data_IF_746956425595
#
_entry.id   IF_746956425595
#
_cell.length_a   1.000
_cell.length_b   1.000
_cell.length_c   1.000
_cell.angle_alpha   90.00
_cell.angle_beta   90.00
_cell.angle_gamma   90.00
#
_symmetry.space_group_name_H-M   'P 1'
#
loop_
_entity.id
_entity.type
_entity.pdbx_description
1 polymer ?
#
# COMPACT_ATOMS: atom_id res chain seq x y z
N UNK A 1 -25.00 -1.56 1.14
CA UNK A 1 -23.76 -1.48 2.18
C UNK A 1 -22.85 -0.98 0.92
N UNK A 2 -21.70 0.03 1.33
CA UNK A 2 -20.53 -0.09 0.18
C UNK A 2 -19.24 -0.50 0.97
N UNK A 3 -18.78 -1.25 0.05
CA UNK A 3 -16.82 -1.80 0.85
C UNK A 3 -16.28 -0.65 -0.39
N UNK A 4 -15.30 -0.30 -0.02
CA UNK A 4 -13.90 0.79 -0.40
C UNK A 4 -12.69 -0.25 -0.29
N UNK A 5 -11.93 -0.55 -1.34
CA UNK A 5 -10.88 -1.40 -1.33
C UNK A 5 -11.10 -2.77 -0.37
N UNK A 6 -11.72 -3.24 -1.04
CA UNK A 6 -11.89 -4.85 -0.63
C UNK A 6 -10.80 -6.05 -0.59
N UNK A 7 -10.78 -6.37 0.36
CA UNK A 7 -9.83 -7.53 1.18
C UNK A 7 -10.77 -9.11 0.40
N UNK A 8 -9.99 -10.00 -0.25
CA UNK A 8 -10.53 -11.42 -0.62
C UNK A 8 -10.61 -12.24 1.02
N UNK A 9 -11.53 -12.22 0.94
CA UNK A 9 -11.98 -12.86 2.63
C UNK A 9 -11.04 -14.48 2.61
N UNK A 10 -10.86 -15.22 1.39
CA UNK A 10 -10.34 -16.33 1.53
C UNK A 10 -8.32 -15.92 1.37
N UNK A 11 -7.70 -14.80 1.35
CA UNK A 11 -6.30 -14.21 1.38
C UNK A 11 -6.19 -13.65 2.68
N UNK A 12 -7.13 -13.46 4.03
CA UNK A 12 -6.93 -12.64 5.25
C UNK A 12 -6.33 -13.45 5.82
N UNK A 13 -5.48 -13.36 6.72
CA UNK A 13 -4.31 -11.57 6.63
C UNK A 13 -3.31 -11.84 5.76
N UNK A 14 -2.33 -12.82 5.81
CA UNK A 14 -1.18 -13.67 5.28
C UNK A 14 -1.32 -13.56 3.99
N UNK A 15 -1.87 -13.54 3.12
CA UNK A 15 -2.02 -13.57 1.75
C UNK A 15 -2.28 -12.20 1.06
N UNK A 16 -3.60 -10.68 1.81
CA UNK A 16 -3.23 -9.94 1.57
C UNK A 16 -1.98 -8.99 1.68
N UNK A 17 -0.83 -9.09 2.99
CA UNK A 17 0.23 -8.77 3.09
C UNK A 17 1.18 -9.25 2.07
N UNK A 18 1.15 -10.75 1.32
CA UNK A 18 2.46 -11.34 0.45
C UNK A 18 1.48 -10.10 -1.03
N UNK A 19 0.93 -9.81 -0.94
CA UNK A 19 -0.21 -9.73 -2.43
C UNK A 19 0.34 -7.91 -2.58
N UNK A 20 0.76 -7.14 -1.03
CA UNK A 20 1.32 -5.85 -0.84
C UNK A 20 2.73 -5.93 -2.01
N UNK A 21 3.23 -7.26 -1.45
CA UNK A 21 5.36 -7.31 -2.16
C UNK A 21 4.78 -7.04 -3.96
N UNK A 22 4.09 -7.98 -4.58
CA UNK A 22 3.90 -7.26 -5.98
C UNK A 22 3.52 -5.62 -6.38
N UNK A 23 2.46 -5.85 -5.75
CA UNK A 23 1.31 -4.16 -6.08
C UNK A 23 2.66 -3.38 -5.69
N UNK A 24 3.08 -3.30 -4.74
CA UNK A 24 4.09 -2.08 -4.41
C UNK A 24 5.16 -2.12 -5.24
N UNK A 25 6.18 -2.86 -5.83
CA UNK A 25 7.19 -2.80 -6.57
C UNK A 25 6.02 -2.28 -8.08
N UNK A 26 4.96 -2.55 -8.32
CA UNK A 26 4.77 -2.07 -9.50
C UNK A 26 4.31 -0.76 -9.35
N UNK A 27 3.76 -0.23 -8.45
CA UNK A 27 3.56 1.43 -7.68
C UNK A 27 4.87 1.53 -7.46
N UNK A 28 5.86 1.54 -7.25
CA UNK A 28 7.20 1.99 -6.84
C UNK A 28 7.96 2.31 -8.39
N UNK A 29 8.01 1.26 -9.51
CA UNK A 29 8.00 1.48 -10.64
C UNK A 29 7.09 2.53 -11.22
N UNK A 30 6.25 2.35 -10.91
CA UNK A 30 5.31 3.85 -11.78
C UNK A 30 5.64 5.14 -11.12
N UNK A 31 6.30 5.24 -9.53
CA UNK A 31 6.26 6.47 -8.70
C UNK A 31 8.57 6.90 -9.16
N UNK A 32 8.95 5.57 -9.74
CA UNK A 32 10.32 6.15 -10.10
C UNK A 32 10.44 6.55 -11.97
N UNK A 33 9.01 6.45 -12.53
CA UNK A 33 9.16 6.95 -13.23
C UNK A 33 8.72 8.08 -13.27
N UNK A 34 8.11 8.25 -12.77
CA UNK A 34 7.64 10.01 -12.68
C UNK A 34 8.65 10.79 -12.07
N UNK A 35 9.24 10.16 -11.14
CA UNK A 35 10.42 11.07 -10.67
C UNK A 35 11.25 10.99 -11.17
N UNK A 36 12.22 10.33 -12.07
CA UNK A 36 12.87 10.21 -13.32
C UNK A 36 12.48 11.67 -14.65
N UNK A 37 11.70 11.67 -14.51
CA UNK A 37 10.72 13.22 -15.85
C UNK A 37 10.95 14.03 -14.82
N UNK A 38 11.52 13.94 -13.87
CA UNK A 38 11.88 15.30 -12.87
C UNK A 38 13.07 15.27 -12.17
N UNK A 39 14.49 14.34 -12.49
CA UNK A 39 15.53 14.67 -12.43
C UNK A 39 16.19 16.23 -11.97
N UNK A 40 15.73 16.92 -12.41
CA UNK A 40 16.22 18.55 -12.27
C UNK A 40 16.15 18.50 -11.06
N UNK A 41 14.62 18.25 -10.60
CA UNK A 41 14.44 19.07 -9.25
C UNK A 41 14.51 17.67 -7.93
N UNK A 42 14.59 16.55 -8.12
CA UNK A 42 15.27 15.34 -7.65
C UNK A 42 16.00 14.80 -7.21
N UNK A 43 17.27 15.03 -8.20
CA UNK A 43 18.44 14.21 -8.55
C UNK A 43 18.40 12.73 -8.12
N UNK A 44 17.52 12.35 -8.41
CA UNK A 44 17.53 11.03 -7.90
C UNK A 44 17.70 9.62 -8.54
N UNK A 45 18.25 9.91 -10.29
CA UNK A 45 18.35 9.54 -11.54
C UNK A 45 17.08 9.89 -12.78
N UNK A 46 17.89 9.49 -14.04
CA UNK A 46 17.25 10.27 -15.14
C UNK A 46 16.66 9.16 -15.52
N UNK A 47 16.32 7.82 -15.03
CA UNK A 47 15.62 6.71 -15.63
C UNK A 47 15.03 6.01 -14.17
N UNK A 48 14.03 5.95 -14.58
CA UNK A 48 13.11 4.66 -13.69
C UNK A 48 14.12 3.54 -13.57
N UNK A 49 15.03 2.51 -13.83
CA UNK A 49 16.05 1.76 -13.42
C UNK A 49 16.67 2.33 -12.47
N UNK A 50 17.28 3.52 -12.92
CA UNK A 50 18.70 4.08 -12.04
C UNK A 50 17.75 4.72 -10.77
N UNK A 51 17.01 5.22 -10.63
CA UNK A 51 16.03 5.90 -9.64
C UNK A 51 15.63 4.52 -8.30
N UNK A 52 15.26 3.39 -9.41
CA UNK A 52 15.10 2.31 -8.13
C UNK A 52 16.53 1.36 -7.49
N UNK A 53 17.79 1.67 -8.31
CA UNK A 53 19.07 1.36 -8.19
C UNK A 53 19.37 2.25 -6.90
N UNK A 54 19.03 3.27 -7.07
CA UNK A 54 19.70 4.04 -5.63
C UNK A 54 18.93 3.73 -3.92
N UNK A 55 17.64 4.04 -4.46
CA UNK A 55 17.05 3.21 -3.13
C UNK A 55 17.15 2.24 -3.22
N UNK A 56 17.36 1.31 -3.64
CA UNK A 56 18.11 -0.31 -3.31
C UNK A 56 18.96 -0.02 -2.41
N UNK A 57 20.48 0.71 -2.55
CA UNK A 57 21.51 1.41 -2.61
C UNK A 57 21.28 2.06 -1.22
N UNK A 58 20.13 3.08 -1.07
CA UNK A 58 19.90 3.63 0.40
C UNK A 58 19.41 2.64 1.20
N UNK A 59 18.63 1.50 0.85
CA UNK A 59 18.36 0.70 2.02
C UNK A 59 19.34 -0.37 2.22
N UNK A 60 20.43 -0.72 0.93
CA UNK A 60 21.49 -1.16 1.78
C UNK A 60 22.35 -0.72 2.51
N UNK A 61 22.25 0.79 2.32
CA UNK A 61 23.31 1.62 3.29
C UNK A 61 22.44 1.93 4.96
N UNK A 62 21.38 2.33 4.87
CA UNK A 62 20.53 1.90 5.99
C UNK A 62 20.47 0.59 6.73
N UNK A 63 20.59 -0.56 6.13
CA UNK A 63 20.79 -1.55 6.91
C UNK A 63 22.22 -1.65 7.79
N UNK A 64 23.18 -1.02 7.44
CA UNK A 64 24.48 -1.15 8.12
C UNK A 64 24.64 -0.09 9.00
N UNK A 65 23.84 1.41 8.83
CA UNK A 65 23.75 2.43 9.76
C UNK A 65 22.68 3.39 9.60
N UNK A 66 21.62 3.11 10.47
CA UNK A 66 20.27 4.00 10.28
C UNK A 66 20.75 5.47 9.85
N UNK A 67 19.84 6.02 9.03
CA UNK A 67 19.96 7.55 8.17
C UNK A 67 19.44 8.11 8.86
N UNK A 68 19.82 8.93 9.37
CA UNK A 68 19.12 9.82 10.90
C UNK A 68 18.62 11.05 10.13
N UNK A 69 17.52 11.37 10.34
CA UNK A 69 16.55 12.41 9.81
C UNK A 69 15.95 13.39 10.99
N UNK A 70 16.29 14.18 11.50
CA UNK A 70 15.70 14.98 12.62
C UNK A 70 15.98 14.19 13.60
N UNK A 71 16.90 13.46 14.04
CA UNK A 71 17.40 12.81 15.28
C UNK A 71 16.81 11.22 15.03
N UNK A 72 15.80 11.37 13.94
CA UNK A 72 15.15 9.79 14.08
C UNK A 72 15.82 9.14 13.13
N UNK A 73 16.11 7.78 13.17
CA UNK A 73 17.10 6.83 12.41
C UNK A 73 16.39 5.30 11.31
N UNK A 74 16.23 5.91 10.26
CA UNK A 74 15.91 5.25 8.93
C UNK A 74 16.31 3.99 8.64
N UNK A 75 16.14 2.67 9.27
CA UNK A 75 16.63 1.45 9.28
C UNK A 75 16.36 0.72 7.42
N UNK A 76 16.78 -0.14 7.19
CA UNK A 76 16.02 -0.76 5.95
C UNK A 76 14.80 -1.83 6.53
N UNK A 77 14.05 -1.28 7.74
CA UNK A 77 12.83 -1.93 7.97
C UNK A 77 11.73 -0.81 7.86
N UNK A 78 12.41 0.43 8.27
CA UNK A 78 11.62 1.74 8.60
C UNK A 78 11.42 2.08 6.86
N UNK A 79 12.40 2.50 6.48
CA UNK A 79 12.39 3.25 4.98
C UNK A 79 11.76 2.52 4.02
N UNK A 80 11.59 1.28 3.51
CA UNK A 80 10.94 0.18 2.85
C UNK A 80 9.21 0.65 3.09
N UNK A 81 9.03 0.98 4.48
CA UNK A 81 7.58 1.01 5.34
C UNK A 81 7.24 2.37 5.09
N UNK A 82 8.37 3.31 4.69
CA UNK A 82 7.77 4.93 4.58
C UNK A 82 7.52 4.65 3.18
N UNK A 83 8.43 4.18 1.88
CA UNK A 83 7.81 3.83 0.50
C UNK A 83 6.15 3.32 0.30
N UNK A 84 5.99 2.28 1.40
CA UNK A 84 5.51 1.74 1.15
C UNK A 84 3.69 2.27 1.85
N UNK A 85 4.26 3.39 2.36
CA UNK A 85 2.98 4.23 3.18
C UNK A 85 2.82 5.23 1.87
N UNK A 86 3.81 6.45 1.35
CA UNK A 86 3.66 6.68 0.49
C UNK A 86 2.56 6.71 -0.71
N UNK A 87 3.31 5.41 -1.12
CA UNK A 87 3.26 5.15 -2.53
C UNK A 87 1.91 4.50 -2.82
N UNK A 88 1.17 4.77 -1.45
CA UNK A 88 -0.55 4.10 -1.79
C UNK A 88 -1.25 4.98 -2.28
N UNK A 89 -0.54 6.24 -3.00
CA UNK A 89 -1.34 7.15 -3.83
C UNK A 89 -0.80 8.34 -4.38
N UNK A 90 -0.44 8.62 -5.65
CA UNK A 90 -0.18 9.25 -6.55
C UNK A 90 0.19 10.75 -6.13
N UNK A 91 -0.92 11.14 -5.54
CA UNK A 91 -0.73 12.39 -5.39
C UNK A 91 -0.20 12.41 -4.30
N UNK A 92 0.70 11.52 -3.48
CA UNK A 92 1.66 11.90 -2.81
C UNK A 92 3.13 11.72 -3.35
N UNK A 93 3.40 11.84 -4.91
CA UNK A 93 4.18 11.45 -5.57
C UNK A 93 5.68 12.73 -5.24
N UNK A 94 4.84 13.93 -5.17
CA UNK A 94 5.92 15.14 -4.87
C UNK A 94 6.57 14.80 -3.57
N UNK A 95 5.59 14.23 -2.37
CA UNK A 95 6.16 14.67 -1.19
C UNK A 95 7.18 13.21 -0.81
N UNK A 96 6.94 12.11 -1.48
CA UNK A 96 7.56 10.65 -1.49
C UNK A 96 9.19 11.20 -2.12
N UNK A 97 9.01 12.00 -3.30
CA UNK A 97 10.56 12.76 -3.78
C UNK A 97 10.82 13.69 -2.85
N UNK A 98 10.43 14.41 -2.94
CA UNK A 98 11.11 14.77 -1.37
C UNK A 98 11.61 14.46 -0.09
N UNK A 99 10.98 13.78 0.39
CA UNK A 99 11.31 12.58 1.55
C UNK A 99 12.30 11.31 1.19
N UNK A 100 11.99 11.08 -0.07
CA UNK A 100 13.73 10.36 -0.32
C UNK A 100 14.91 11.52 -0.62
N UNK A 101 14.72 12.28 -1.06
CA UNK A 101 16.07 13.25 -1.72
C UNK A 101 16.24 13.52 0.11
N UNK A 102 15.36 13.73 1.71
CA UNK A 102 15.87 14.22 2.55
C UNK A 102 16.92 13.68 2.96
N UNK A 103 16.26 12.13 3.19
CA UNK A 103 16.98 10.89 3.81
C UNK A 103 18.53 10.32 2.91
N UNK A 104 18.21 10.78 1.29
CA UNK A 104 19.71 10.43 0.58
C UNK A 104 20.58 12.02 0.78
N UNK A 105 20.24 12.97 1.31
CA UNK A 105 20.71 13.62 1.56
C UNK A 105 21.61 13.80 2.59
N UNK A 106 20.62 13.08 3.99
CA UNK A 106 21.02 12.89 5.08
C UNK A 106 22.50 11.87 4.96
N UNK A 107 21.72 10.63 4.23
CA UNK A 107 22.97 9.50 4.02
C UNK A 107 24.00 9.75 3.30
N UNK A 108 24.06 10.79 2.72
CA UNK A 108 25.11 11.34 1.81
C UNK A 108 26.03 13.11 3.59
N UNK A 109 25.52 12.78 4.47
CA UNK A 109 25.90 14.23 4.79
C UNK A 109 25.95 15.21 4.91
N UNK A 110 24.87 15.42 3.89
CA UNK A 110 24.22 16.91 3.73
C UNK A 110 22.97 17.30 4.68
N UNK A 111 22.69 18.51 5.17
CA UNK A 111 21.51 19.26 5.50
C UNK A 111 20.60 18.68 4.56
N UNK A 112 20.07 17.82 5.30
CA UNK A 112 18.33 17.97 4.78
C UNK A 112 17.02 18.43 4.47
N UNK A 113 16.75 19.32 3.25
CA UNK A 113 15.20 19.91 3.67
C UNK A 113 14.43 18.61 3.73
N UNK A 114 13.50 18.65 5.17
CA UNK A 114 12.87 17.80 5.55
C UNK A 114 11.38 18.14 5.12
N UNK A 115 10.68 17.62 4.28
CA UNK A 115 9.23 17.97 3.83
C UNK A 115 8.53 18.01 4.47
N UNK A 116 7.39 18.85 4.85
CA UNK A 116 6.41 18.47 5.95
C UNK A 116 5.78 17.07 6.04
N UNK A 117 5.29 16.42 5.32
CA UNK A 117 4.82 15.23 5.26
C UNK A 117 5.88 13.89 5.46
N UNK A 118 7.57 14.21 5.69
CA UNK A 118 8.29 13.18 6.20
C UNK A 118 8.22 13.48 7.43
N UNK A 119 8.43 14.68 8.33
CA UNK A 119 7.76 15.32 9.24
C UNK A 119 7.10 14.66 10.23
N UNK A 120 5.99 14.30 9.76
CA UNK A 120 5.09 13.78 10.22
C UNK A 120 5.29 12.11 9.71
N UNK A 121 5.34 11.86 8.96
CA UNK A 121 5.91 10.01 9.42
C UNK A 121 6.85 10.07 9.86
N UNK A 122 7.89 10.72 10.46
CA UNK A 122 9.07 10.65 11.82
C UNK A 122 8.03 10.75 12.81
N UNK A 123 7.27 12.08 13.32
CA UNK A 123 6.36 11.95 14.50
C UNK A 123 5.44 10.75 14.86
N UNK A 124 4.94 10.00 13.60
CA UNK A 124 3.85 9.16 13.45
C UNK A 124 4.73 7.74 14.13
N UNK A 125 5.99 7.60 13.85
CA UNK A 125 7.45 6.46 14.14
C UNK A 125 7.07 6.59 15.97
N UNK A 126 7.63 8.06 15.71
CA UNK A 126 8.16 7.98 17.13
C UNK A 126 6.68 8.00 18.50
N UNK A 127 5.81 8.46 18.53
CA UNK A 127 4.70 8.76 18.93
C UNK A 127 3.27 8.13 19.24
N UNK A 128 3.22 7.52 17.85
CA UNK A 128 1.87 6.52 17.36
C UNK A 128 2.02 4.99 17.68
N UNK A 129 1.21 4.52 17.85
CA UNK A 129 0.81 3.21 18.09
C UNK A 129 -0.29 1.96 16.95
N UNK A 130 0.60 1.28 17.06
CA UNK A 130 -0.89 0.41 16.11
C UNK A 130 -0.97 -0.93 16.59
N UNK A 131 -0.71 -1.08 18.27
CA UNK A 131 -1.23 -2.10 18.67
C UNK A 131 -2.75 -2.86 19.00
N UNK A 132 -3.44 -1.96 19.03
CA UNK A 132 -4.65 -2.18 18.62
C UNK A 132 -5.26 -3.08 17.26
N UNK A 133 -4.53 -2.31 16.49
CA UNK A 133 -4.80 -3.20 14.61
C UNK A 133 -4.27 -4.00 14.90
N UNK A 134 -2.93 -4.21 15.20
CA UNK A 134 -2.24 -5.79 15.59
C UNK A 134 -2.59 -6.88 16.08
N UNK A 135 -3.54 -6.25 17.17
CA UNK A 135 -4.19 -7.36 18.08
C UNK A 135 -5.66 -7.69 17.09
N UNK A 136 -6.10 -6.87 16.50
CA UNK A 136 -7.44 -7.42 15.86
C UNK A 136 -7.08 -8.42 14.77
N UNK A 137 -5.97 -7.97 13.95
CA UNK A 137 -5.45 -8.76 12.47
C UNK A 137 -4.69 -10.29 13.06
N UNK A 138 -4.03 -10.17 14.38
CA UNK A 138 -4.16 -11.77 14.95
C UNK A 138 -5.07 -12.07 15.69
N UNK A 139 -6.10 -11.67 15.90
CA UNK A 139 -7.40 -12.66 16.83
C UNK A 139 -8.22 -12.93 15.16
N UNK A 140 -8.23 -12.00 14.36
CA UNK A 140 -9.20 -12.65 12.97
C UNK A 140 -8.44 -13.87 12.16
N UNK A 141 -7.13 -13.78 12.24
CA UNK A 141 -6.57 -15.04 11.13
C UNK A 141 -5.48 -15.72 11.58
N UNK A 142 -5.15 -17.02 11.47
CA UNK A 142 -4.10 -17.51 11.90
C UNK A 142 -2.59 -17.02 11.23
N UNK A 143 -1.45 -17.04 11.73
CA UNK A 143 -0.11 -16.61 10.83
C UNK A 143 0.80 -18.09 11.04
N UNK A 144 1.55 -18.13 10.46
CA UNK A 144 3.04 -19.08 10.38
C UNK A 144 3.46 -19.00 11.92
N UNK A 145 3.98 -19.97 12.67
CA UNK A 145 4.64 -19.62 13.96
C UNK A 145 6.35 -20.21 13.55
N UNK A 146 6.59 -20.81 12.84
CA UNK A 146 8.02 -21.19 12.33
C UNK A 146 8.85 -19.77 11.84
N UNK A 147 9.58 -19.32 12.23
CA UNK A 147 10.41 -18.13 11.66
C UNK A 147 11.26 -18.81 10.68
N UNK A 148 11.42 -19.90 10.41
CA UNK A 148 12.09 -20.13 9.30
C UNK A 148 11.28 -20.05 7.86
N UNK A 149 9.44 -20.55 8.21
CA UNK A 149 9.24 -20.23 7.26
C UNK A 149 8.92 -18.75 6.49
N UNK A 150 9.44 -17.49 7.49
CA UNK A 150 9.55 -16.57 6.49
C UNK A 150 10.05 -16.13 5.80
N UNK A 151 11.71 -16.30 6.59
CA UNK A 151 12.90 -16.27 5.97
C UNK A 151 12.55 -17.25 4.51
N UNK A 152 12.44 -18.25 4.14
CA UNK A 152 11.85 -18.69 3.23
C UNK A 152 10.90 -18.06 2.27
N UNK A 153 10.45 -17.55 2.55
CA UNK A 153 9.10 -16.74 1.54
C UNK A 153 9.87 -15.48 1.10
N UNK A 154 10.74 -14.62 2.26
CA UNK A 154 11.55 -13.46 1.59
C UNK A 154 12.41 -13.74 0.68
N UNK A 155 13.20 -15.07 0.90
CA UNK A 155 14.48 -15.29 -0.10
C UNK A 155 13.57 -15.73 -1.24
N UNK A 156 12.55 -16.13 -1.42
CA UNK A 156 11.61 -16.89 -2.54
C UNK A 156 11.40 -15.46 -2.96
N UNK A 157 10.41 -14.52 -2.52
CA UNK A 157 9.97 -13.58 -3.29
C UNK A 157 10.70 -12.42 -3.86
N UNK A 158 12.23 -12.34 -2.76
CA UNK A 158 13.28 -11.37 -2.90
C UNK A 158 14.07 -11.32 -4.73
N UNK A 159 13.50 -12.07 -5.78
CA UNK A 159 14.39 -11.58 -6.87
C UNK A 159 13.27 -10.91 -7.56
N UNK A 160 12.29 -11.32 -7.45
CA UNK A 160 11.32 -10.18 -8.26
C UNK A 160 10.67 -9.21 -7.47
N UNK A 161 11.19 -8.43 -6.20
CA UNK A 161 10.59 -7.94 -5.66
C UNK A 161 11.96 -7.35 -4.22
N UNK A 162 12.55 -6.57 -5.25
CA UNK A 162 13.75 -6.54 -4.18
C UNK A 162 13.91 -5.36 -2.90
N UNK A 163 12.56 -4.68 -3.21
CA UNK A 163 12.53 -3.80 -2.33
C UNK A 163 11.39 -4.16 -1.10
N UNK A 164 10.56 -4.98 -1.12
CA UNK A 164 9.36 -5.09 -0.36
C UNK A 164 9.17 -6.65 -0.24
N UNK A 165 9.79 -7.44 -0.41
CA UNK A 165 9.37 -9.23 -0.37
C UNK A 165 9.62 -8.91 1.11
N UNK A 166 11.21 -8.08 1.92
CA UNK A 166 11.02 -8.40 3.46
C UNK A 166 9.74 -7.70 3.74
N UNK A 167 9.15 -6.52 3.36
CA UNK A 167 8.10 -5.76 4.34
C UNK A 167 6.80 -7.05 3.96
N UNK A 168 6.47 -7.37 2.77
CA UNK A 168 5.15 -8.41 2.27
C UNK A 168 5.16 -10.20 3.26
N UNK A 169 6.60 -10.18 3.26
CA UNK A 169 6.92 -12.10 4.20
C UNK A 169 7.13 -11.56 5.16
N UNK A 170 7.43 -10.70 5.75
CA UNK A 170 8.25 -10.89 7.33
C UNK A 170 7.39 -11.26 7.96
N UNK A 171 7.98 -11.77 9.29
CA UNK A 171 7.21 -12.14 10.42
C UNK A 171 6.94 -10.90 11.02
N UNK A 172 5.72 -11.19 12.02
CA UNK A 172 4.57 -10.06 12.56
C UNK A 172 4.28 -10.63 13.55
N UNK A 173 4.36 -9.85 14.46
CA UNK A 173 3.64 -9.87 15.68
C UNK A 173 2.64 -11.43 16.11
N UNK A 174 1.99 -11.43 15.51
CA UNK A 174 0.90 -12.52 14.90
C UNK A 174 1.72 -14.05 15.14
N UNK A 175 2.89 -14.29 14.15
CA UNK A 175 3.42 -15.19 14.60
C UNK A 175 3.16 -15.90 15.69
N UNK A 176 3.04 -14.75 17.38
CA UNK A 176 3.49 -15.46 18.48
C UNK A 176 2.02 -15.38 19.08
N UNK A 177 1.44 -15.13 18.37
CA UNK A 177 -0.23 -14.00 19.19
C UNK A 177 -1.17 -15.98 19.15
N UNK A 178 -1.68 -16.34 20.15
CA UNK A 178 -2.89 -17.26 20.20
C UNK A 178 -3.51 -17.51 18.85
N UNK A 179 -3.61 -18.56 18.93
CA UNK A 179 -4.86 -19.38 17.76
C UNK A 179 -6.19 -18.37 18.10
N UNK A 180 -6.70 -17.95 16.59
CA UNK A 180 -7.84 -17.19 16.64
C UNK A 180 -9.24 -17.96 17.57
N UNK A 181 -9.70 -17.10 18.14
CA UNK A 181 -11.17 -18.28 18.79
C UNK A 181 -11.96 -18.39 17.75
N UNK A 182 -11.89 -17.90 16.79
CA UNK A 182 -13.39 -17.67 15.92
C UNK A 182 -12.95 -18.45 14.83
N UNK A 183 -13.56 -19.26 13.89
CA UNK A 183 -13.20 -19.59 12.53
C UNK A 183 -13.18 -18.36 11.68
N UNK A 184 -12.50 -17.87 10.66
CA UNK A 184 -12.50 -16.96 9.63
C UNK A 184 -13.91 -16.83 9.07
N UNK A 185 -14.70 -15.67 8.93
CA UNK A 185 -16.06 -15.49 8.29
C UNK A 185 -16.24 -16.35 6.93
N UNK A 186 -17.11 -17.30 7.00
CA UNK A 186 -17.10 -17.20 5.29
C UNK A 186 -18.39 -16.48 4.63
N UNK A 187 -17.51 -15.93 3.55
CA UNK A 187 -18.66 -15.18 2.59
C UNK A 187 -18.74 -15.37 1.18
N UNK A 188 -20.09 -16.56 1.16
CA UNK A 188 -20.58 -16.46 -0.06
C UNK A 188 -21.84 -16.34 0.13
N UNK A 189 -22.41 -15.46 -0.39
CA UNK A 189 -23.78 -14.80 -0.56
C UNK A 189 -24.83 -14.05 -1.85
N UNK A 190 -25.29 -13.55 -2.24
CA UNK A 190 -25.81 -12.98 -2.93
C UNK A 190 -26.65 -10.98 -2.40
N UNK A 191 -25.77 -10.84 -0.87
CA UNK A 191 -26.33 -9.57 -0.91
C UNK A 191 -26.10 -8.63 -1.40
N UNK A 192 -26.38 -7.32 -1.80
CA UNK A 192 -26.64 -6.38 -2.44
C UNK A 192 -26.13 -5.63 -1.97
N UNK A 193 -24.24 -5.51 -2.82
CA UNK A 193 -23.23 -4.25 -2.04
C UNK A 193 -22.77 -3.27 -3.50
N UNK A 194 -22.01 -2.61 -3.10
CA UNK A 194 -21.76 -1.71 -4.12
C UNK A 194 -19.95 -2.27 -3.59
N UNK A 195 -18.90 -2.84 -4.29
CA UNK A 195 -17.76 -3.06 -4.23
C UNK A 195 -17.10 -1.91 -5.19
N UNK A 196 -16.26 -1.23 -4.37
CA UNK A 196 -15.05 -0.08 -5.27
C UNK A 196 -14.21 -0.70 -4.90
N UNK A 197 -13.02 0.05 -6.10
CA UNK A 197 -12.25 -0.66 -5.76
C UNK A 197 -10.59 0.26 -7.27
N UNK A 198 -9.62 0.70 -7.11
CA UNK A 198 -8.83 0.63 -8.21
C UNK A 198 -7.69 0.27 -8.92
N UNK A 199 -7.42 0.52 -9.96
CA UNK A 199 -6.95 -1.29 -10.63
C UNK A 199 -5.64 -0.77 -9.71
N UNK A 200 -5.04 0.31 -9.49
CA UNK A 200 -3.72 0.42 -8.49
C UNK A 200 -3.48 0.80 -7.60
N UNK A 201 -4.60 0.31 -6.80
CA UNK A 201 -4.81 0.25 -5.53
C UNK A 201 -3.30 -0.76 -4.51
N UNK A 202 -2.24 -1.22 -4.17
CA UNK A 202 -1.21 -1.37 -3.72
C UNK A 202 -1.59 -1.97 -1.98
N UNK A 203 -2.40 -1.41 -1.14
CA UNK A 203 -2.58 -1.67 0.13
C UNK A 203 -3.86 -3.09 -0.21
N UNK A 204 -5.12 -2.68 -1.21
CA UNK A 204 -5.91 -4.21 -1.46
C UNK A 204 -5.67 -4.07 -3.03
N UNK A 205 -4.83 -4.65 -3.26
CA UNK A 205 -4.77 -4.70 -4.53
C UNK A 205 -6.52 -4.87 -5.39
N UNK A 206 -6.55 -5.22 -7.08
CA UNK A 206 -7.72 -4.72 -7.52
C UNK A 206 -8.46 -6.19 -7.01
N UNK A 207 -6.99 -7.36 -7.79
CA UNK A 207 -7.68 -8.55 -7.99
C UNK A 207 -8.31 -8.97 -6.63
N UNK A 208 -8.40 -8.71 -4.85
CA UNK A 208 -9.41 -9.40 -4.09
C UNK A 208 -10.83 -8.49 -3.75
N UNK A 209 -10.75 -7.32 -4.08
CA UNK A 209 -12.35 -7.12 -4.68
C UNK A 209 -12.86 -7.20 -5.58
N UNK A 210 -12.09 -8.15 -6.86
CA UNK A 210 -12.83 -8.75 -8.16
C UNK A 210 -12.97 -10.33 -6.89
N UNK A 211 -12.03 -10.93 -6.27
CA UNK A 211 -12.73 -11.95 -5.38
C UNK A 211 -13.75 -11.96 -4.27
N UNK A 212 -13.49 -10.41 -3.72
CA UNK A 212 -14.83 -10.73 -3.19
C UNK A 212 -16.11 -10.50 -4.02
N UNK A 213 -15.66 -9.79 -4.94
CA UNK A 213 -17.37 -9.66 -5.80
C UNK A 213 -17.84 -11.03 -7.00
N UNK A 214 -16.77 -12.13 -6.70
CA UNK A 214 -17.37 -13.90 -7.50
C UNK A 214 -17.73 -14.21 -5.75
N UNK A 215 -17.35 -14.10 -5.04
CA UNK A 215 -18.01 -14.46 -3.17
C UNK A 215 -19.44 -13.58 -3.22
N UNK A 216 -19.61 -12.51 -3.07
CA UNK A 216 -20.72 -11.72 -2.83
C UNK A 216 -21.78 -11.44 -3.97
N UNK A 217 -22.35 -12.68 -5.01
CA UNK A 217 -22.97 -12.67 -6.31
C UNK A 217 -24.06 -11.63 -6.78
N UNK A 218 -24.27 -10.74 -5.49
CA UNK A 218 -25.46 -9.84 -5.84
C UNK A 218 -24.53 -8.56 -5.95
N UNK A 219 -23.64 -8.44 -5.45
CA UNK A 219 -22.63 -7.27 -5.63
C UNK A 219 -22.53 -6.65 -6.86
N UNK A 220 -22.15 -5.18 -7.28
CA UNK A 220 -21.28 -4.44 -7.87
C UNK A 220 -20.21 -3.83 -8.02
N UNK A 221 -19.06 -4.06 -9.15
CA UNK A 221 -17.94 -3.47 -9.10
C UNK A 221 -17.57 -2.45 -9.55
N UNK A 222 -17.47 -1.03 -8.95
CA UNK A 222 -16.90 -0.04 -9.62
C UNK A 222 -15.74 0.13 -9.54
N UNK A 223 -14.94 0.17 -10.48
CA UNK A 223 -13.38 0.67 -10.85
C UNK A 223 -13.10 1.61 -11.04
N UNK A 224 -11.92 2.02 -10.56
CA UNK A 224 -11.28 3.18 -11.15
C UNK A 224 -10.21 2.66 -11.87
N UNK A 225 -10.49 2.99 -13.07
CA UNK A 225 -9.17 2.27 -14.02
C UNK A 225 -7.90 3.17 -14.23
N UNK A 226 -7.24 2.64 -14.08
CA UNK A 226 -5.38 3.15 -15.00
C UNK A 226 -4.53 4.32 -13.49
N UNK A 227 -5.76 3.91 -11.93
CA UNK A 227 -5.23 5.10 -10.74
C UNK A 227 -4.48 4.14 -10.09
N UNK A 228 -3.50 4.73 -9.68
CA UNK A 228 -2.70 4.40 -8.04
C UNK A 228 -3.43 5.04 -6.73
N UNK A 229 -4.47 4.70 -6.48
CA UNK A 229 -4.61 5.18 -5.41
C UNK A 229 -5.69 3.62 -4.18
N UNK A 230 -5.23 3.98 -3.08
CA UNK A 230 -5.97 3.30 -1.86
C UNK A 230 -7.18 4.07 -1.75
N UNK A 231 -8.32 3.53 -1.34
CA UNK A 231 -9.99 4.13 -0.92
C UNK A 231 -9.93 4.68 -2.31
N UNK A 232 -11.47 4.57 -3.16
CA UNK A 232 -11.62 5.47 -3.98
C UNK A 232 -12.69 6.47 -3.74
N UNK A 233 -13.56 6.44 -2.52
CA UNK A 233 -14.55 6.42 -2.52
C UNK A 233 -14.25 8.47 -1.79
N UNK A 234 -13.95 8.89 -2.38
CA UNK A 234 -13.42 10.67 -2.10
C UNK A 234 -13.71 11.78 -2.84
N UNK A 235 -13.92 12.62 -2.13
CA UNK A 235 -14.53 13.94 -3.03
C UNK A 235 -13.11 14.48 -4.26
N UNK A 236 -13.87 14.86 -5.36
CA UNK A 236 -13.00 15.55 -6.32
C UNK A 236 -11.87 14.23 -6.76
N UNK A 237 -12.05 13.22 -7.00
CA UNK A 237 -11.47 12.01 -7.16
C UNK A 237 -12.00 11.28 -8.64
N UNK A 238 -13.68 11.18 -8.54
CA UNK A 238 -14.08 10.59 -9.50
C UNK A 238 -15.78 10.90 -9.52
N UNK A 239 -16.19 11.77 -10.77
CA UNK A 239 -17.78 11.78 -10.62
C UNK A 239 -18.67 10.65 -10.72
N UNK A 240 -17.96 9.59 -11.24
CA UNK A 240 -18.47 7.88 -11.82
C UNK A 240 -18.98 7.37 -10.40
N UNK A 241 -17.83 7.76 -9.90
CA UNK A 241 -17.94 6.91 -8.22
C UNK A 241 -18.62 7.58 -7.47
N UNK A 242 -18.53 9.01 -7.11
CA UNK A 242 -19.14 9.86 -6.56
C UNK A 242 -20.80 9.84 -6.40
N UNK A 243 -21.13 9.80 -7.44
CA UNK A 243 -22.41 9.88 -8.05
C UNK A 243 -23.34 8.34 -8.02
N UNK A 244 -22.43 7.77 -8.30
CA UNK A 244 -22.97 6.13 -8.52
C UNK A 244 -23.62 5.55 -6.46
N UNK A 245 -22.57 6.04 -5.84
CA UNK A 245 -22.46 5.55 -4.78
C UNK A 245 -23.38 7.07 -3.87
N UNK A 246 -23.82 8.06 -4.47
CA UNK A 246 -24.59 8.92 -3.49
C UNK A 246 -25.57 8.37 -4.00
N UNK A 247 -26.12 8.45 -5.20
CA UNK A 247 -27.46 7.58 -5.79
C UNK A 247 -27.55 6.02 -5.06
N UNK A 248 -27.16 5.26 -4.93
CA UNK A 248 -26.52 3.99 -4.18
C UNK A 248 -27.41 4.54 -2.78
N UNK A 249 -26.38 5.85 -2.18
CA UNK A 249 -27.30 6.00 -0.36
C UNK A 249 -28.76 6.69 -0.17
N UNK A 250 -28.59 7.39 -1.11
CA UNK A 250 -30.08 8.55 -1.14
C UNK A 250 -31.08 7.65 -1.68
N UNK A 251 -30.89 7.16 -2.63
CA UNK A 251 -32.13 6.57 -3.65
C UNK A 251 -32.46 5.32 -3.31
N UNK A 252 -31.58 4.49 -3.07
CA UNK A 252 -31.52 3.36 -3.34
C UNK A 252 -31.25 2.81 -4.82
N UNK A 253 -30.56 3.15 -5.80
CA UNK A 253 -30.36 3.18 -7.11
C UNK A 253 -29.40 1.97 -6.91
N UNK A 254 -29.55 0.84 -7.36
CA UNK A 254 -28.38 0.03 -7.90
C UNK A 254 -27.61 -0.07 -8.97
N UNK A 255 -26.73 -0.12 -9.30
CA UNK A 255 -26.91 -0.14 -10.71
C UNK A 255 -26.63 -1.84 -11.12
N UNK A 256 -27.19 -2.11 -12.63
CA UNK A 256 -27.13 -2.75 -13.62
C UNK A 256 -26.40 -4.07 -13.39
N UNK A 257 -25.09 -3.54 -13.92
CA UNK A 257 -23.77 -4.04 -13.95
C UNK A 257 -23.20 -3.34 -13.56
N UNK A 258 -21.47 -3.77 -13.46
CA UNK A 258 -20.70 -3.51 -12.65
C UNK A 258 -19.77 -2.14 -13.85
N UNK A 259 -18.98 -2.10 -13.19
CA UNK A 259 -18.47 -0.16 -13.70
C UNK A 259 -17.23 0.27 -13.82
N UNK A 260 -16.78 0.72 -15.18
CA UNK A 260 -15.49 1.24 -14.99
C UNK A 260 -15.51 3.13 -15.11
N UNK A 261 -14.97 3.61 -14.19
CA UNK A 261 -14.92 4.85 -14.17
C UNK A 261 -13.33 5.40 -14.04
N UNK A 262 -13.51 6.79 -14.73
CA UNK A 262 -12.09 7.25 -14.56
C UNK A 262 -12.11 8.25 -13.94
N UNK A 263 -10.67 8.71 -13.31
CA UNK A 263 -10.75 9.78 -12.40
C UNK A 263 -11.59 11.16 -13.35
N UNK A 264 -11.66 11.82 -12.81
CA UNK A 264 -11.99 13.40 -13.31
C UNK A 264 -10.89 14.59 -13.10
N UNK A 265 -10.43 14.44 -12.32
CA UNK A 265 -8.99 14.93 -12.18
C UNK A 265 -7.87 13.89 -12.61
N UNK A 266 -6.99 14.72 -12.87
CA UNK A 266 -5.72 13.96 -13.79
C UNK A 266 -4.95 13.35 -12.52
N UNK A 267 -4.34 12.43 -11.88
CA UNK A 267 -3.59 12.64 -11.37
C UNK A 267 -2.35 11.69 -11.93
N UNK A 268 -1.42 12.88 -11.65
CA UNK A 268 -0.04 13.01 -11.95
C UNK A 268 1.22 12.31 -11.62
#
# INVERSE_FOLDING_TARGET
MVLDSAIDPQRYWLGLQQDWGPAVEAAFDDWAGWVAARDRQYHLGDSAPEVRRRVEALIDRAARSPIVVEGFGFDDHVLPNLLWTMLRDARLNEALAASVRAVTDAAEGRAPEVPPQLHQQISYYEHDEDSVMVQIWCADAPMPADPAWYWNAIEAARPAQPIFAALADNIQPCAFWPPPLEPPTVVDNDVPALILSATGDNRTPHEHSVALHRQMSGSRLITLADTRIHMVLRPGLSTCILDTTNSYFRDGDFPADDRTCQPTTLIE
#
